data_IF_979721046410
#
_entry.id   IF_979721046410
#
_cell.length_a   1.000
_cell.length_b   1.000
_cell.length_c   1.000
_cell.angle_alpha   90.00
_cell.angle_beta   90.00
_cell.angle_gamma   90.00
#
_symmetry.space_group_name_H-M   'P 1'
#
loop_
_entity.id
_entity.type
_entity.pdbx_description
1 polymer ?
#
# COMPACT_ATOMS: atom_id res chain seq x y z
N UNK A 1 38.42 -16.90 38.48
CA UNK A 1 37.53 -16.20 38.71
C UNK A 1 37.54 -14.95 38.21
N UNK A 2 36.13 -14.59 37.52
CA UNK A 2 35.90 -13.20 37.29
C UNK A 2 35.21 -13.50 35.95
N UNK A 3 33.51 -13.85 36.34
CA UNK A 3 32.60 -12.80 36.56
C UNK A 3 32.01 -12.52 34.38
N UNK A 4 30.79 -12.71 34.05
CA UNK A 4 30.06 -12.04 33.02
C UNK A 4 30.11 -10.51 32.88
N UNK A 5 29.92 -10.51 31.31
CA UNK A 5 29.31 -9.63 31.05
C UNK A 5 29.04 -9.18 29.84
N UNK A 6 27.79 -9.04 29.02
CA UNK A 6 26.96 -9.41 27.91
C UNK A 6 27.00 -8.85 26.53
N UNK A 7 26.14 -9.34 25.34
CA UNK A 7 25.27 -8.90 23.86
C UNK A 7 26.68 -7.72 23.49
N UNK A 8 26.85 -8.50 22.49
CA UNK A 8 26.28 -7.95 20.58
C UNK A 8 25.26 -8.90 19.48
N UNK A 9 24.19 -8.15 19.65
CA UNK A 9 23.31 -8.93 18.50
C UNK A 9 23.72 -8.44 17.23
N UNK A 10 24.21 -8.87 16.65
CA UNK A 10 24.03 -9.07 15.10
C UNK A 10 23.31 -9.02 14.09
N UNK A 11 21.91 -8.03 14.71
CA UNK A 11 21.03 -7.96 13.47
C UNK A 11 21.56 -6.87 12.04
N UNK A 12 21.58 -7.63 11.36
CA UNK A 12 21.75 -6.92 9.96
C UNK A 12 20.86 -7.41 8.96
N UNK A 13 20.11 -6.16 8.25
CA UNK A 13 19.61 -6.40 7.79
C UNK A 13 18.26 -5.32 7.34
N UNK A 14 18.66 -4.41 7.13
CA UNK A 14 17.48 -3.30 6.65
C UNK A 14 17.18 -3.28 5.25
N UNK A 15 15.87 -3.49 4.98
CA UNK A 15 14.62 -3.54 4.71
C UNK A 15 13.42 -2.81 5.02
N UNK A 16 13.67 -1.22 4.88
CA UNK A 16 12.23 -0.22 5.17
C UNK A 16 12.33 0.68 4.25
N UNK A 17 12.82 0.63 2.67
CA UNK A 17 12.42 1.51 1.93
C UNK A 17 11.22 1.82 1.22
N UNK A 18 10.27 0.75 1.10
CA UNK A 18 9.18 1.36 0.91
C UNK A 18 8.13 2.69 1.13
N UNK A 19 8.32 3.40 2.14
CA UNK A 19 7.71 4.25 3.01
C UNK A 19 8.39 5.73 3.04
N UNK A 20 8.87 6.25 1.34
CA UNK A 20 9.35 7.35 1.02
C UNK A 20 8.12 8.35 0.73
N UNK A 21 7.35 8.06 0.67
CA UNK A 21 5.91 9.36 0.85
C UNK A 21 5.27 8.80 1.89
N UNK A 22 5.03 8.53 2.83
CA UNK A 22 4.60 8.67 4.14
C UNK A 22 5.34 9.20 4.95
N UNK A 23 4.78 10.59 5.19
CA UNK A 23 5.83 11.29 5.99
C UNK A 23 5.21 10.83 7.20
N UNK A 24 6.15 10.68 8.51
CA UNK A 24 5.66 10.82 9.78
C UNK A 24 6.39 11.64 10.68
N UNK A 25 4.98 12.57 11.20
CA UNK A 25 5.47 13.83 12.25
C UNK A 25 4.20 14.57 12.31
N UNK A 26 4.72 14.93 13.95
CA UNK A 26 3.65 15.27 14.61
C UNK A 26 2.87 16.54 14.87
N UNK A 27 1.61 16.51 15.41
CA UNK A 27 0.40 17.28 15.39
C UNK A 27 0.90 19.01 15.33
N UNK A 28 0.02 19.19 14.33
CA UNK A 28 -0.81 20.65 14.65
C UNK A 28 -2.21 21.54 13.81
N UNK A 29 -2.71 21.40 14.51
CA UNK A 29 -4.30 22.11 13.66
C UNK A 29 -4.17 23.13 12.90
N UNK A 30 -4.95 23.35 11.90
CA UNK A 30 -6.95 23.46 12.16
C UNK A 30 -7.03 24.36 10.45
N UNK A 31 -8.24 23.75 10.33
CA UNK A 31 -9.50 23.71 9.75
C UNK A 31 -8.98 24.52 8.11
N UNK A 32 -9.53 23.50 7.38
CA UNK A 32 -10.94 24.16 5.90
C UNK A 32 -10.88 22.62 5.13
N UNK A 33 -11.74 21.89 5.16
CA UNK A 33 -13.18 22.00 5.55
C UNK A 33 -13.50 22.09 4.27
N UNK A 34 -13.43 21.76 3.26
CA UNK A 34 -14.42 21.52 1.73
C UNK A 34 -13.54 21.31 0.34
N UNK A 35 -13.78 20.26 -0.12
CA UNK A 35 -12.78 19.46 -1.41
C UNK A 35 -12.62 18.13 -1.33
N UNK A 36 -13.06 17.62 -0.30
CA UNK A 36 -12.26 15.87 -0.46
C UNK A 36 -13.70 14.72 -0.58
N UNK A 37 -14.58 15.42 -0.27
CA UNK A 37 -16.40 14.17 -0.50
C UNK A 37 -16.88 14.41 -2.33
N UNK A 38 -15.89 14.69 -3.43
CA UNK A 38 -16.18 14.53 -4.53
C UNK A 38 -15.47 13.30 -5.13
N UNK A 39 -14.80 13.17 -4.27
CA UNK A 39 -14.06 11.84 -4.25
C UNK A 39 -14.41 10.56 -4.68
N UNK A 40 -14.49 10.25 -5.53
CA UNK A 40 -15.15 8.81 -5.76
C UNK A 40 -16.29 7.78 -5.12
N UNK A 41 -17.86 8.80 -5.69
CA UNK A 41 -18.91 8.21 -5.69
C UNK A 41 -19.02 6.46 -6.29
N UNK A 42 -19.77 5.71 -5.96
CA UNK A 42 -19.59 4.43 -5.84
C UNK A 42 -19.84 4.19 -7.38
N UNK A 43 -20.27 5.03 -8.55
CA UNK A 43 -20.57 4.96 -9.60
C UNK A 43 -19.20 5.78 -10.41
N UNK A 44 -18.65 5.97 -9.99
CA UNK A 44 -16.92 6.30 -10.71
C UNK A 44 -16.06 5.28 -11.01
N UNK A 45 -15.36 5.23 -11.96
CA UNK A 45 -14.22 4.18 -12.11
C UNK A 45 -13.13 4.42 -11.10
N UNK A 46 -12.61 2.51 -10.73
CA UNK A 46 -11.93 2.48 -9.73
C UNK A 46 -10.82 3.13 -9.85
N UNK A 47 -9.87 3.75 -9.34
CA UNK A 47 -8.41 4.20 -9.36
C UNK A 47 -7.14 3.67 -9.39
N UNK A 48 -7.70 2.06 -9.57
CA UNK A 48 -6.54 1.17 -9.76
C UNK A 48 -6.30 0.80 -11.56
N UNK A 49 -7.51 1.37 -12.18
CA UNK A 49 -7.27 1.27 -13.53
C UNK A 49 -7.88 0.04 -14.13
N UNK A 50 -8.72 -0.48 -13.56
CA UNK A 50 -9.49 -1.90 -14.31
C UNK A 50 -10.34 -1.41 -15.08
N UNK A 51 -11.35 -0.03 -15.27
CA UNK A 51 -12.09 -0.10 -16.20
C UNK A 51 -13.30 -0.26 -15.52
N UNK A 52 -13.26 -0.93 -14.44
CA UNK A 52 -15.08 -0.95 -13.65
C UNK A 52 -15.26 -0.25 -12.85
N UNK A 53 -16.08 -0.27 -12.32
CA UNK A 53 -16.72 0.83 -10.92
C UNK A 53 -15.97 0.36 -9.72
N UNK A 54 -15.98 1.32 -8.96
CA UNK A 54 -15.53 1.58 -7.20
C UNK A 54 -16.24 0.38 -6.75
N UNK A 55 -17.21 0.54 -6.76
CA UNK A 55 -18.26 -0.75 -6.50
C UNK A 55 -18.03 -2.38 -6.84
N UNK A 56 -17.60 -2.33 -8.32
CA UNK A 56 -17.77 -3.43 -8.37
C UNK A 56 -16.10 -4.08 -8.62
N UNK A 57 -15.43 -3.03 -8.05
CA UNK A 57 -13.85 -3.73 -7.92
C UNK A 57 -13.27 -3.86 -6.35
N UNK A 58 -12.46 -2.51 -6.20
CA UNK A 58 -11.81 -2.54 -4.89
C UNK A 58 -12.79 -1.84 -3.58
N UNK A 59 -14.28 -1.93 -3.96
CA UNK A 59 -14.86 -1.41 -2.28
C UNK A 59 -14.88 -3.02 -1.88
N UNK A 60 -15.19 -3.85 -2.44
CA UNK A 60 -15.57 -5.10 -1.81
C UNK A 60 -14.85 -5.49 -1.19
N UNK A 61 -13.50 -5.73 -1.57
CA UNK A 61 -12.16 -5.75 -0.72
C UNK A 61 -12.04 -4.48 0.43
N UNK A 62 -12.20 -3.64 0.36
CA UNK A 62 -11.69 -2.25 1.72
C UNK A 62 -12.86 -3.03 2.36
N UNK A 63 -14.33 -3.13 1.93
CA UNK A 63 -14.91 -3.58 3.45
C UNK A 63 -15.29 -4.55 3.73
N UNK A 64 -14.45 -5.43 3.32
CA UNK A 64 -14.25 -7.38 3.40
C UNK A 64 -15.12 -7.85 3.15
N UNK A 65 -16.31 -7.34 2.33
CA UNK A 65 -17.17 -8.60 1.53
C UNK A 65 -16.28 -9.58 0.53
N UNK A 66 -15.42 -8.97 0.41
CA UNK A 66 -14.28 -9.94 -0.26
C UNK A 66 -12.81 -9.77 -0.25
N UNK A 67 -12.24 -11.23 -0.10
CA UNK A 67 -10.90 -10.73 -0.09
C UNK A 67 -10.15 -10.95 -1.22
N UNK A 68 -8.59 -10.55 -1.24
CA UNK A 68 -8.02 -10.24 -2.71
C UNK A 68 -7.83 -11.69 -3.13
N UNK A 69 -8.24 -12.46 -4.04
CA UNK A 69 -7.79 -13.55 -4.71
C UNK A 69 -6.33 -13.65 -5.30
N UNK A 70 -5.62 -12.65 -5.60
CA UNK A 70 -4.53 -12.63 -6.04
C UNK A 70 -3.89 -11.58 -5.61
N UNK A 71 -2.07 -11.31 -5.25
CA UNK A 71 -1.30 -10.52 -5.38
C UNK A 71 -1.80 -9.01 -5.90
N UNK A 72 -1.75 -9.20 -7.21
CA UNK A 72 -2.46 -8.23 -8.39
C UNK A 72 -3.49 -7.48 -7.43
N UNK A 73 -4.24 -8.42 -7.59
CA UNK A 73 -5.63 -7.76 -6.92
C UNK A 73 -5.53 -7.08 -5.23
N UNK A 74 -4.58 -7.74 -4.66
CA UNK A 74 -4.23 -7.00 -3.66
C UNK A 74 -3.22 -5.25 -4.06
N UNK A 75 -2.10 -5.74 -4.43
CA UNK A 75 -1.65 -4.06 -4.86
C UNK A 75 -2.76 -3.50 -5.44
N UNK A 76 -3.81 -3.56 -6.57
CA UNK A 76 -4.65 -3.13 -6.95
C UNK A 76 -5.63 -2.09 -6.09
N UNK A 77 -5.88 -2.88 -5.11
CA UNK A 77 -6.76 -2.67 -3.79
C UNK A 77 -6.09 -1.60 -2.93
N UNK A 78 -4.97 -1.93 -2.84
CA UNK A 78 -4.11 -0.73 -1.96
C UNK A 78 -3.69 0.47 -2.75
N UNK A 79 -3.47 0.35 -3.65
CA UNK A 79 -3.66 1.25 -4.79
C UNK A 79 -5.01 2.34 -4.68
N UNK A 80 -6.02 1.65 -5.11
CA UNK A 80 -7.42 2.61 -4.59
C UNK A 80 -6.90 3.09 -3.30
N UNK A 81 -7.02 2.41 -1.97
CA UNK A 81 -6.47 2.47 -0.79
C UNK A 81 -6.06 3.93 -0.60
N UNK A 82 -5.42 4.14 -1.37
CA UNK A 82 -4.03 5.28 -1.31
C UNK A 82 -5.05 6.39 -1.74
N UNK A 83 -5.45 5.93 -2.92
CA UNK A 83 -6.14 6.93 -3.80
C UNK A 83 -7.36 7.96 -3.29
N UNK A 84 -8.25 7.08 -2.15
CA UNK A 84 -9.48 7.40 -1.74
C UNK A 84 -9.30 7.82 0.16
N UNK A 85 -7.91 7.40 0.30
CA UNK A 85 -7.86 7.49 1.55
C UNK A 85 -7.63 6.69 2.84
N UNK A 86 -8.12 5.26 2.17
CA UNK A 86 -8.67 4.71 3.40
C UNK A 86 -7.32 3.75 4.08
N UNK A 87 -7.01 4.55 5.34
CA UNK A 87 -5.84 3.96 6.21
C UNK A 87 -5.99 2.83 6.60
N UNK A 88 -7.15 2.45 6.68
CA UNK A 88 -7.60 1.55 7.46
C UNK A 88 -7.12 0.08 6.97
N UNK A 89 -7.79 0.36 5.98
CA UNK A 89 -7.70 -1.25 4.77
C UNK A 89 -6.10 -1.27 4.34
N UNK A 90 -4.98 0.01 4.68
CA UNK A 90 -3.63 -0.01 4.21
C UNK A 90 -3.08 -0.98 5.51
N UNK A 91 -3.47 -0.20 6.51
CA UNK A 91 -2.69 -1.57 7.65
C UNK A 91 -3.38 -2.31 7.59
N UNK A 92 -4.90 -3.24 7.38
CA UNK A 92 -5.14 -4.27 8.15
C UNK A 92 -4.78 -5.38 6.28
N UNK A 93 -4.27 -4.93 5.27
CA UNK A 93 -3.68 -5.70 4.54
C UNK A 93 -2.21 -5.55 4.47
N UNK A 94 -1.11 -5.19 5.25
CA UNK A 94 -0.37 -5.48 5.55
C UNK A 94 0.27 -6.74 6.35
N UNK A 95 1.56 -7.68 6.06
CA UNK A 95 1.91 -8.29 6.58
C UNK A 95 2.61 -8.09 8.30
N UNK A 96 1.67 -8.87 9.30
CA UNK A 96 1.85 -8.53 10.27
C UNK A 96 3.51 -7.71 10.63
N UNK A 97 4.50 -8.98 10.13
CA UNK A 97 5.73 -8.23 10.92
C UNK A 97 6.58 -7.50 9.99
N UNK A 98 5.95 -6.53 9.05
CA UNK A 98 6.79 -5.41 8.64
C UNK A 98 5.79 -4.11 8.38
N UNK A 99 4.41 -4.60 9.24
CA UNK A 99 3.45 -3.11 9.33
C UNK A 99 3.83 -2.41 10.15
N UNK A 100 3.79 -1.12 9.53
CA UNK A 100 3.87 0.10 10.47
C UNK A 100 2.82 0.17 11.71
N UNK A 101 3.74 0.35 12.99
CA UNK A 101 2.30 1.10 14.32
C UNK A 101 1.08 2.52 13.79
N UNK A 102 1.64 3.26 13.15
CA UNK A 102 0.65 3.91 12.41
C UNK A 102 0.90 4.60 10.99
N UNK A 103 0.30 5.02 9.99
CA UNK A 103 0.30 5.55 8.91
C UNK A 103 -0.61 6.17 8.21
N UNK A 104 0.38 8.02 8.38
CA UNK A 104 -0.21 8.82 8.10
C UNK A 104 -0.37 9.43 6.57
N UNK A 105 -1.01 9.58 5.73
CA UNK A 105 -1.58 9.77 4.22
C UNK A 105 -0.99 11.33 3.80
N UNK A 106 -0.04 11.46 2.80
CA UNK A 106 -0.43 13.53 2.87
C UNK A 106 -1.19 13.26 1.92
N UNK A 107 -2.43 14.36 2.56
CA UNK A 107 -3.23 15.12 1.56
C UNK A 107 -2.57 15.55 0.53
N UNK A 108 -1.54 15.97 0.33
CA UNK A 108 -1.42 16.90 -0.49
C UNK A 108 -0.93 16.07 -2.41
N UNK A 109 -0.65 14.77 -1.74
CA UNK A 109 -0.39 13.54 -3.07
C UNK A 109 -1.71 13.31 -2.94
N UNK A 110 -2.07 13.45 -4.91
CA UNK A 110 -3.41 12.89 -5.38
C UNK A 110 -2.75 11.56 -6.46
N UNK A 111 -3.23 10.40 -5.86
CA UNK A 111 -2.76 9.63 -7.01
C UNK A 111 -3.69 9.20 -8.07
N UNK A 112 -3.27 8.79 -9.47
CA UNK A 112 -4.13 9.09 -10.39
C UNK A 112 -3.50 7.76 -11.56
N UNK A 113 -2.94 7.07 -11.14
CA UNK A 113 -3.01 6.01 -12.40
C UNK A 113 -2.01 4.96 -11.94
N UNK A 114 -2.33 3.56 -11.60
CA UNK A 114 -1.53 2.52 -11.87
C UNK A 114 -1.82 1.63 -13.15
N UNK A 115 -0.03 1.28 -13.20
CA UNK A 115 0.50 0.62 -14.07
C UNK A 115 0.97 -0.89 -13.17
N UNK A 116 0.75 -2.36 -13.94
CA UNK A 116 1.26 -3.31 -13.52
C UNK A 116 2.35 -3.59 -14.48
N UNK A 117 3.74 -3.58 -14.21
CA UNK A 117 5.06 -3.82 -15.06
C UNK A 117 5.37 -5.12 -15.21
N UNK A 118 4.89 -6.25 -14.16
CA UNK A 118 5.56 -7.50 -14.42
C UNK A 118 4.99 -8.06 -13.01
N UNK A 119 5.24 -9.30 -13.15
CA UNK A 119 4.12 -9.93 -12.10
C UNK A 119 4.73 -11.46 -11.78
N UNK A 120 5.37 -12.33 -10.89
CA UNK A 120 5.83 -13.09 -10.32
C UNK A 120 5.31 -13.95 -9.43
N UNK A 121 4.80 -15.12 -9.90
CA UNK A 121 3.89 -15.90 -9.10
C UNK A 121 2.35 -15.59 -8.75
N UNK A 122 1.65 -15.45 -7.18
CA UNK A 122 0.86 -14.83 -6.80
C UNK A 122 -0.63 -14.72 -7.58
N UNK A 123 -0.83 -16.17 -7.74
CA UNK A 123 -1.85 -16.65 -8.51
C UNK A 123 -2.99 -16.99 -7.18
N UNK A 124 -4.59 -17.57 -7.30
CA UNK A 124 -5.06 -18.33 -6.30
C UNK A 124 -4.58 -18.92 -5.14
N UNK A 125 -3.92 -20.22 -5.80
CA UNK A 125 -2.92 -21.11 -5.07
C UNK A 125 -1.71 -20.92 -4.34
N UNK A 126 -0.95 -19.67 -4.91
CA UNK A 126 0.11 -19.78 -4.44
C UNK A 126 0.30 -18.89 -3.16
N UNK A 127 0.99 -19.50 -2.05
CA UNK A 127 1.36 -19.09 -1.21
C UNK A 127 2.41 -17.48 -1.02
N UNK A 128 3.26 -16.77 -2.21
CA UNK A 128 3.85 -15.82 -2.44
C UNK A 128 3.98 -15.24 -3.38
N UNK A 129 3.89 -13.78 -3.45
CA UNK A 129 3.96 -13.30 -5.11
C UNK A 129 4.90 -11.87 -5.35
N UNK A 130 4.81 -11.95 -6.39
CA UNK A 130 6.18 -10.12 -6.21
C UNK A 130 4.94 -9.96 -7.80
N UNK A 131 4.95 -7.95 -7.36
CA UNK A 131 3.86 -7.27 -8.24
C UNK A 131 4.84 -6.10 -8.63
N UNK A 132 5.52 -5.73 -9.64
CA UNK A 132 6.34 -4.45 -10.26
C UNK A 132 5.45 -3.75 -10.75
N UNK A 133 4.82 -2.85 -10.66
CA UNK A 133 4.27 -1.46 -10.82
C UNK A 133 4.96 -0.13 -10.60
N UNK A 134 4.24 0.72 -11.81
CA UNK A 134 4.38 2.48 -11.75
C UNK A 134 2.85 3.05 -11.35
N UNK A 135 3.22 3.74 -10.00
CA UNK A 135 2.07 4.41 -9.67
C UNK A 135 2.41 5.96 -9.71
N UNK A 136 1.41 6.78 -10.85
CA UNK A 136 1.81 7.77 -11.35
C UNK A 136 0.93 8.90 -9.89
N UNK A 137 1.39 9.77 -10.16
CA UNK A 137 0.75 10.86 -8.52
C UNK A 137 1.43 12.21 -9.20
N UNK A 138 0.56 13.26 -8.20
CA UNK A 138 0.74 14.94 -8.21
C UNK A 138 0.99 15.13 -7.16
N UNK A 139 2.13 15.72 -6.54
CA UNK A 139 2.43 16.01 -5.25
C UNK A 139 2.88 17.33 -5.34
N UNK A 140 2.57 18.99 -4.70
CA UNK A 140 2.56 20.14 -4.97
C UNK A 140 2.63 20.62 -6.72
N UNK A 141 1.41 19.83 -7.23
CA UNK A 141 1.25 20.46 -8.87
C UNK A 141 2.04 19.34 -9.60
N UNK A 142 2.95 18.97 -9.19
CA UNK A 142 4.04 18.21 -10.09
C UNK A 142 4.30 16.93 -10.59
N UNK A 143 3.82 16.37 -11.44
CA UNK A 143 3.57 15.33 -11.80
C UNK A 143 4.97 14.02 -11.53
N UNK A 144 4.80 12.92 -10.63
CA UNK A 144 5.94 11.76 -10.21
C UNK A 144 5.66 10.57 -11.17
N UNK A 145 6.42 9.65 -10.48
CA UNK A 145 5.99 8.16 -11.20
C UNK A 145 6.93 7.68 -9.59
N UNK A 146 6.02 6.59 -9.13
CA UNK A 146 7.12 5.80 -8.31
C UNK A 146 6.77 4.30 -8.83
N UNK A 147 8.50 3.87 -8.84
CA UNK A 147 8.38 2.28 -9.75
C UNK A 147 8.40 1.71 -8.48
N UNK A 148 7.79 0.71 -7.93
CA UNK A 148 8.52 -0.83 -7.12
C UNK A 148 7.96 -1.64 -7.57
N UNK A 149 8.83 -2.64 -6.98
CA UNK A 149 8.78 -4.43 -7.04
C UNK A 149 8.29 -4.71 -5.53
N UNK A 150 7.55 -5.15 -5.48
CA UNK A 150 6.53 -5.16 -3.80
C UNK A 150 6.79 -6.98 -3.44
N UNK A 151 6.82 -7.41 -2.83
CA UNK A 151 6.15 -8.84 -2.55
C UNK A 151 5.56 -9.04 -1.48
N UNK A 152 4.41 -9.96 -1.94
CA UNK A 152 3.29 -10.42 -1.11
C UNK A 152 3.11 -11.60 -0.07
N UNK A 153 2.67 -12.27 0.43
CA UNK A 153 2.60 -13.21 1.19
C UNK A 153 1.05 -13.84 1.71
N UNK A 154 1.09 -14.79 1.57
CA UNK A 154 -0.85 -15.25 2.16
C UNK A 154 -0.32 -15.73 3.80
N UNK A 155 -0.89 -14.53 4.48
CA UNK A 155 -1.29 -15.31 5.67
C UNK A 155 -2.84 -15.47 6.42
N UNK A 156 -2.71 -16.74 6.84
CA UNK A 156 -4.37 -17.18 7.46
C UNK A 156 -5.53 -17.11 6.56
N UNK A 157 -4.75 -17.45 4.73
CA UNK A 157 -5.16 -17.46 3.42
C UNK A 157 -6.10 -16.01 3.36
N UNK A 158 -5.02 -15.57 3.54
CA UNK A 158 -4.94 -13.78 2.71
C UNK A 158 -3.69 -12.88 2.53
N UNK A 159 -4.13 -12.63 1.02
CA UNK A 159 -2.56 -12.14 0.71
C UNK A 159 -2.45 -10.91 1.69
N UNK A 160 -1.18 -10.55 1.61
CA UNK A 160 -0.16 -9.16 2.63
C UNK A 160 0.60 -9.29 2.21
N UNK A 161 0.29 -7.31 1.91
CA UNK A 161 1.79 -6.55 1.48
C UNK A 161 2.82 -6.73 2.20
N UNK A 162 3.89 -7.35 1.97
CA UNK A 162 5.19 -8.01 2.90
C UNK A 162 6.05 -6.59 3.14
N UNK A 163 6.51 -6.26 1.84
CA UNK A 163 7.90 -5.45 1.67
C UNK A 163 7.76 -4.53 -0.24
N UNK A 164 8.78 -4.02 -0.63
CA UNK A 164 9.08 -4.06 -1.53
C UNK A 164 10.43 -3.27 -1.68
N UNK A 165 10.84 -3.02 -3.10
CA UNK A 165 12.05 -3.00 -3.31
C UNK A 165 11.88 -1.20 -4.77
N UNK A 166 12.35 -0.05 -4.24
CA UNK A 166 11.85 1.28 -5.25
C UNK A 166 13.63 0.94 -6.04
N UNK A 167 12.42 1.54 -7.63
CA UNK A 167 13.65 1.35 -8.57
C UNK A 167 13.90 3.11 -8.82
N UNK A 168 15.09 3.57 -9.13
CA UNK A 168 15.52 4.89 -9.59
C UNK A 168 15.41 5.52 -10.89
#
# INVERSE_FOLDING_TARGET
MLRFGPLTSSKQGLSGRAVTLVRYRRTRRRRQRLGILERVSSVHLCPCGTGRTYAECCEPLHTGVRRAPTAVALMRSRFSAFAVGDVTYLLSSWHPDTRPADLTLDETITWRRLQIVDTDAGNEDDATGVVEFRAQYVHDGSRHILHERSRFERVNGQWRYLDGELYE
#
